data_IF_008027580937
#
_entry.id   IF_008027580937
#
_cell.length_a   1.000
_cell.length_b   1.000
_cell.length_c   1.000
_cell.angle_alpha   90.00
_cell.angle_beta   90.00
_cell.angle_gamma   90.00
#
_symmetry.space_group_name_H-M   'P 1'
#
loop_
_entity.id
_entity.type
_entity.pdbx_description
1 polymer ?
#
# COMPACT_ATOMS: atom_id res chain seq x y z
N UNK A 1 19.69 4.74 1.43
CA UNK A 1 18.85 3.75 0.64
C UNK A 1 17.75 3.03 2.23
N UNK A 2 16.65 2.85 1.53
CA UNK A 2 15.07 2.38 2.11
C UNK A 2 15.03 0.83 1.48
N UNK A 3 14.97 0.16 2.90
CA UNK A 3 14.30 -1.73 2.02
C UNK A 3 12.86 -1.12 1.83
N UNK A 4 12.86 -2.24 0.74
CA UNK A 4 11.41 -2.22 0.10
C UNK A 4 10.88 -4.01 -0.29
N UNK A 5 9.63 -3.72 0.09
CA UNK A 5 9.25 -4.97 -0.16
C UNK A 5 7.81 -5.59 -1.20
N UNK A 6 7.75 -5.93 -2.32
CA UNK A 6 6.46 -6.43 -3.08
C UNK A 6 5.95 -7.46 -2.23
N UNK A 7 4.62 -7.13 -2.10
CA UNK A 7 3.76 -8.48 -0.77
C UNK A 7 2.73 -8.74 -1.81
N UNK A 8 2.30 -10.08 -1.46
CA UNK A 8 0.64 -10.31 -1.70
C UNK A 8 0.41 -11.34 -0.67
N UNK A 9 -0.91 -11.68 -0.70
CA UNK A 9 -1.00 -12.81 0.01
C UNK A 9 -0.53 -14.26 0.66
N UNK A 10 0.69 -14.59 -0.33
CA UNK A 10 1.48 -15.83 0.00
C UNK A 10 2.75 -15.19 0.58
N UNK A 11 3.00 -13.67 0.87
CA UNK A 11 4.02 -13.34 1.53
C UNK A 11 4.84 -12.15 0.63
N UNK A 12 6.05 -12.29 0.75
CA UNK A 12 7.10 -11.51 0.17
C UNK A 12 7.60 -12.31 -2.08
N UNK A 13 7.01 -11.22 -2.19
CA UNK A 13 7.72 -12.14 -3.79
C UNK A 13 8.83 -11.42 -4.33
N UNK A 14 9.08 -9.77 -4.11
CA UNK A 14 10.11 -9.35 -4.52
C UNK A 14 10.35 -8.45 -3.00
N UNK A 15 12.22 -8.27 -3.16
CA UNK A 15 12.51 -7.09 -2.21
C UNK A 15 13.80 -6.68 -3.10
N UNK A 16 14.40 -5.21 -2.26
CA UNK A 16 15.44 -4.55 -2.58
C UNK A 16 15.78 -3.34 -1.61
N UNK A 17 16.34 -2.81 -2.64
CA UNK A 17 16.68 -1.50 -1.68
C UNK A 17 16.30 0.06 -2.88
N UNK A 18 15.82 0.99 -2.28
CA UNK A 18 15.61 1.89 -2.69
C UNK A 18 16.27 3.66 -2.33
N UNK A 19 16.27 4.73 -3.34
CA UNK A 19 16.60 5.78 -2.92
C UNK A 19 15.05 6.58 -2.63
N UNK A 20 15.39 7.31 -1.15
CA UNK A 20 14.12 8.16 -0.58
C UNK A 20 13.53 9.00 -1.83
N UNK A 21 14.47 9.35 -2.69
CA UNK A 21 13.84 10.40 -3.63
C UNK A 21 13.14 9.61 -4.95
N UNK A 22 13.24 8.04 -4.57
CA UNK A 22 12.46 7.23 -5.85
C UNK A 22 10.96 6.93 -5.02
N UNK A 23 11.02 6.81 -3.88
CA UNK A 23 10.08 6.23 -3.64
C UNK A 23 8.66 7.20 -3.92
N UNK A 24 8.38 8.30 -3.83
CA UNK A 24 7.27 8.88 -4.14
C UNK A 24 7.33 8.42 -6.06
N UNK A 25 7.81 8.42 -6.34
CA UNK A 25 7.54 8.33 -8.23
C UNK A 25 7.27 6.43 -8.21
N UNK A 26 7.94 5.47 -7.55
CA UNK A 26 7.06 4.16 -7.46
C UNK A 26 5.70 3.93 -7.11
N UNK A 27 5.13 5.15 -5.54
CA UNK A 27 4.12 4.90 -5.42
C UNK A 27 3.00 5.58 -6.03
N UNK A 28 2.96 6.40 -7.28
CA UNK A 28 2.64 7.03 -7.75
C UNK A 28 2.49 5.98 -9.40
N UNK A 29 3.42 4.84 -9.57
CA UNK A 29 3.33 3.94 -10.30
C UNK A 29 2.46 3.01 -9.66
N UNK A 30 2.37 2.60 -8.51
CA UNK A 30 1.62 1.83 -7.85
C UNK A 30 0.17 2.04 -8.07
N UNK A 31 0.02 3.45 -7.32
CA UNK A 31 -1.36 3.80 -7.23
C UNK A 31 -2.65 3.95 -8.93
N UNK A 32 -1.43 4.34 -10.02
CA UNK A 32 -1.89 4.17 -11.45
C UNK A 32 -2.84 2.41 -11.44
N UNK A 33 -1.73 1.98 -11.05
CA UNK A 33 -2.44 0.20 -11.28
C UNK A 33 -3.39 -0.32 -10.04
N UNK A 34 -3.07 0.72 -9.23
CA UNK A 34 -4.09 0.23 -8.09
C UNK A 34 -5.79 0.74 -8.36
N UNK A 35 -5.69 1.76 -9.60
CA UNK A 35 -6.95 2.07 -10.18
C UNK A 35 -7.37 1.62 -11.34
N UNK A 36 -6.61 0.60 -11.84
CA UNK A 36 -6.72 -0.23 -12.75
C UNK A 36 -7.58 -1.57 -12.43
N UNK A 37 -7.04 -1.89 -11.18
CA UNK A 37 -7.27 -3.31 -10.24
C UNK A 37 -8.49 -2.89 -9.86
N UNK A 38 -9.12 -1.34 -9.36
CA UNK A 38 -10.22 -1.49 -8.52
C UNK A 38 -11.31 -1.36 -9.61
N UNK A 39 -10.81 -0.95 -11.04
CA UNK A 39 -11.83 -0.53 -12.41
C UNK A 39 -12.26 -2.10 -12.39
N UNK A 40 -11.64 -2.69 -12.47
CA UNK A 40 -11.68 -4.25 -13.02
C UNK A 40 -12.65 -4.87 -12.01
N UNK A 41 -12.10 -4.80 -10.35
CA UNK A 41 -12.74 -6.05 -9.47
C UNK A 41 -13.82 -5.25 -8.89
N UNK A 42 -13.91 -3.80 -8.83
CA UNK A 42 -15.29 -3.34 -8.12
C UNK A 42 -15.14 -3.03 -6.82
N UNK A 43 -13.80 -3.12 -6.34
CA UNK A 43 -13.31 -3.66 -4.77
C UNK A 43 -13.38 -2.06 -4.25
N UNK A 44 -14.23 -1.81 -2.66
CA UNK A 44 -14.08 -0.97 -1.96
C UNK A 44 -12.87 -0.22 -1.85
N UNK A 45 -11.48 -0.55 -1.38
CA UNK A 45 -10.45 -0.59 -1.41
C UNK A 45 -9.25 -0.86 -2.37
N UNK A 46 -8.42 -0.70 -3.04
CA UNK A 46 -6.94 -1.14 -2.78
C UNK A 46 -5.82 -0.97 -2.22
N UNK A 47 -5.33 -1.49 -1.34
CA UNK A 47 -4.15 -1.24 -0.70
C UNK A 47 -2.90 -1.25 -2.26
N UNK A 48 -2.17 -0.06 -1.77
CA UNK A 48 -1.04 -0.61 -2.95
C UNK A 48 0.12 -0.22 -2.19
N UNK A 49 0.52 0.56 -0.79
CA UNK A 49 1.56 0.64 -0.12
C UNK A 49 1.62 1.18 1.25
N UNK A 50 2.88 1.09 1.68
CA UNK A 50 2.36 1.09 3.22
C UNK A 50 4.08 1.46 3.52
N UNK A 51 4.09 2.46 4.11
CA UNK A 51 5.49 3.29 4.58
C UNK A 51 5.61 3.02 6.00
N UNK A 52 6.66 2.03 6.83
CA UNK A 52 6.82 1.50 8.27
C UNK A 52 7.78 2.47 8.77
N UNK A 53 7.53 3.06 9.83
CA UNK A 53 8.52 4.35 10.60
C UNK A 53 9.40 3.22 12.17
N UNK A 54 10.29 3.45 11.97
CA UNK A 54 11.12 3.01 13.60
C UNK A 54 10.32 4.39 14.50
N UNK A 55 10.72 3.93 16.18
CA UNK A 55 10.39 4.44 17.07
C UNK A 55 11.28 5.92 16.99
N UNK A 56 12.00 6.36 15.92
CA UNK A 56 12.85 7.40 15.72
C UNK A 56 12.39 7.94 14.58
N UNK A 57 11.00 7.78 14.41
CA UNK A 57 10.52 8.27 13.33
C UNK A 57 11.11 8.86 11.85
N UNK A 58 12.32 7.68 11.49
CA UNK A 58 12.44 7.30 10.17
C UNK A 58 11.74 6.13 9.78
N UNK A 59 12.05 6.29 8.28
CA UNK A 59 11.36 5.32 7.38
C UNK A 59 11.82 4.48 7.45
N UNK A 60 11.86 3.01 7.92
CA UNK A 60 12.34 1.71 7.80
C UNK A 60 12.46 1.20 6.41
N UNK A 61 11.04 0.94 6.57
CA UNK A 61 11.06 0.22 5.37
C UNK A 61 9.58 0.42 4.28
N UNK A 62 9.45 0.46 2.47
CA UNK A 62 8.00 0.50 1.93
C UNK A 62 7.92 -1.04 1.71
N UNK A 63 6.71 -0.85 2.24
CA UNK A 63 5.91 -2.29 1.24
C UNK A 63 4.85 -1.78 0.35
N UNK A 64 5.06 -2.79 -1.02
CA UNK A 64 4.21 -2.19 -1.78
C UNK A 64 3.58 -3.20 -1.96
N UNK A 65 2.35 -3.10 -2.27
CA UNK A 65 0.26 -4.19 -2.82
C UNK A 65 0.01 -3.95 -3.81
N UNK A 66 -0.83 -4.83 -3.97
CA UNK A 66 -1.60 -4.78 -4.98
C UNK A 66 -3.29 -5.40 -4.66
N UNK A 67 -3.50 -5.46 -3.24
CA UNK A 67 -4.45 -5.93 -3.35
C UNK A 67 -6.03 -5.14 -2.85
N UNK A 68 -6.74 -5.57 -3.75
CA UNK A 68 -8.27 -5.23 -3.47
C UNK A 68 -9.53 -5.88 -2.00
N UNK A 69 -9.68 -5.11 -1.78
CA UNK A 69 -10.37 -5.70 -0.78
C UNK A 69 -11.50 -4.74 -0.10
N UNK A 70 -12.86 -4.99 0.89
CA UNK A 70 -13.49 -4.59 0.50
C UNK A 70 -13.83 -3.86 1.66
N UNK A 71 -14.56 -3.02 2.45
CA UNK A 71 -14.50 -1.93 3.49
C UNK A 71 -14.16 -2.57 5.44
N UNK A 72 -15.00 -3.38 5.32
CA UNK A 72 -14.53 -4.61 6.65
C UNK A 72 -13.32 -5.08 6.62
N UNK A 73 -12.56 -5.16 6.00
CA UNK A 73 -11.36 -5.98 5.99
C UNK A 73 -9.83 -4.66 5.98
N UNK A 74 -10.48 -3.74 5.10
CA UNK A 74 -9.58 -2.52 4.68
C UNK A 74 -9.57 -1.95 6.39
N UNK A 75 -10.67 -1.70 7.21
CA UNK A 75 -10.88 -0.87 8.98
C UNK A 75 -9.97 -2.03 9.54
N UNK A 76 -10.14 -3.62 9.57
CA UNK A 76 -9.51 -4.29 10.26
C UNK A 76 -8.18 -4.56 10.01
N UNK A 77 -7.73 -3.92 8.84
CA UNK A 77 -6.40 -3.96 8.61
C UNK A 77 -5.38 -2.77 9.28
N UNK A 78 -6.32 -1.63 8.45
CA UNK A 78 -5.35 0.02 8.99
C UNK A 78 -5.56 0.26 10.13
N UNK A 79 -6.64 -0.58 11.09
CA UNK A 79 -7.00 -0.16 12.62
C UNK A 79 -6.08 -1.13 13.81
N UNK A 80 -5.16 -2.10 12.97
CA UNK A 80 -3.95 -2.89 13.91
C UNK A 80 -2.89 -2.05 13.46
N UNK A 81 -2.77 -1.56 12.36
CA UNK A 81 -0.92 -0.68 11.92
C UNK A 81 -0.94 0.16 13.07
N UNK A 82 0.52 0.35 13.25
CA UNK A 82 0.93 1.26 14.16
C UNK A 82 2.28 2.39 13.56
N UNK A 83 2.76 3.24 13.81
CA UNK A 83 3.89 3.97 12.99
C UNK A 83 4.10 3.49 11.52
N UNK A 84 2.70 4.04 11.24
CA UNK A 84 2.64 3.61 9.30
C UNK A 84 1.85 4.59 8.73
N UNK A 85 2.32 5.14 7.46
CA UNK A 85 1.32 5.74 6.34
C UNK A 85 1.10 4.47 5.07
N UNK A 86 -0.16 4.50 5.41
CA UNK A 86 -1.17 3.73 4.56
C UNK A 86 -1.55 4.35 3.56
N UNK A 87 -1.20 3.63 2.14
CA UNK A 87 -1.61 3.99 1.05
C UNK A 87 -2.11 3.21 0.52
N UNK A 88 -3.83 3.88 0.01
CA UNK A 88 -5.21 3.17 -0.72
C UNK A 88 -5.78 4.03 -1.85
N UNK A 89 -6.40 3.24 -2.67
CA UNK A 89 -7.53 4.00 -3.24
C UNK A 89 -8.85 3.89 -2.59
N UNK A 90 -9.59 4.54 -2.63
CA UNK A 90 -10.86 4.55 -2.18
C UNK A 90 -12.13 4.24 -2.98
N UNK A 91 -12.47 4.01 -3.63
CA UNK A 91 -13.91 3.59 -4.33
C UNK A 91 -14.79 4.62 -3.99
N UNK A 92 -14.87 5.86 -4.29
CA UNK A 92 -16.10 6.58 -3.69
C UNK A 92 -17.45 6.52 -4.68
N UNK A 93 -17.52 5.77 -5.79
CA UNK A 93 -18.77 5.30 -6.59
C UNK A 93 -19.39 4.51 -5.51
N UNK A 94 -19.19 4.11 -4.24
CA UNK A 94 -20.12 2.97 -3.66
C UNK A 94 -20.88 3.91 -2.43
N UNK A 95 -20.44 4.96 -2.01
CA UNK A 95 -20.39 5.53 -0.93
C UNK A 95 -22.48 6.04 -1.35
N UNK A 96 -23.34 5.60 -0.67
CA UNK A 96 -24.67 5.93 -0.65
C UNK A 96 -24.66 7.90 -0.31
#
# INVERSE_FOLDING_TARGET
MVKWSLMDSTGCKQRGEIELAQIPGELLRFEREAARVMKKTGADHVLYGIKIYGTDDRLKTVQFYMNPMEDEEFYRLTGRVRNAMIYALHNHSKNP
#
